data_IF_284970656228
#
_entry.id   IF_284970656228
#
_cell.length_a   1.000
_cell.length_b   1.000
_cell.length_c   1.000
_cell.angle_alpha   90.00
_cell.angle_beta   90.00
_cell.angle_gamma   90.00
#
_symmetry.space_group_name_H-M   'P 1'
#
loop_
_entity.id
_entity.type
_entity.pdbx_description
1 polymer ?
#
# COMPACT_ATOMS: atom_id res chain seq x y z
N UNK A 1 6.53 -57.36 5.27
CA UNK A 1 6.52 -56.43 3.58
C UNK A 1 5.46 -54.78 4.04
N UNK A 2 6.23 -53.92 3.58
CA UNK A 2 5.32 -52.75 4.21
C UNK A 2 5.04 -52.15 2.76
N UNK A 3 3.60 -51.65 2.94
CA UNK A 3 3.06 -51.36 1.50
C UNK A 3 3.28 -49.67 1.68
N UNK A 4 3.83 -49.02 1.34
CA UNK A 4 4.25 -47.60 1.14
C UNK A 4 3.24 -47.41 -0.22
N UNK A 5 1.67 -47.16 0.22
CA UNK A 5 1.25 -46.29 -1.04
C UNK A 5 1.66 -44.65 -1.46
N UNK A 6 2.76 -44.32 -1.55
CA UNK A 6 3.28 -42.85 -1.97
C UNK A 6 1.38 -42.19 -2.69
N UNK A 7 0.71 -41.80 -1.77
CA UNK A 7 -0.70 -41.12 -2.07
C UNK A 7 -0.03 -39.39 -2.92
N UNK A 8 0.35 -39.87 -3.82
CA UNK A 8 0.45 -38.61 -4.73
C UNK A 8 -0.72 -37.65 -4.79
N UNK A 9 -0.67 -36.65 -3.99
CA UNK A 9 -1.89 -35.89 -4.09
C UNK A 9 -1.17 -34.76 -5.74
N UNK A 10 -2.26 -34.91 -6.06
CA UNK A 10 -2.49 -33.99 -7.89
C UNK A 10 -3.44 -32.71 -7.10
N UNK A 11 -2.63 -31.80 -7.21
CA UNK A 11 -3.22 -30.47 -7.41
C UNK A 11 -3.91 -29.82 -8.41
N UNK A 12 -5.29 -29.64 -8.35
CA UNK A 12 -6.02 -29.26 -9.52
C UNK A 12 -5.46 -27.72 -10.09
N UNK A 13 -5.32 -28.16 -11.46
CA UNK A 13 -5.50 -26.65 -12.32
C UNK A 13 -5.89 -25.47 -11.45
N UNK A 14 -5.26 -24.29 -11.16
CA UNK A 14 -5.18 -23.01 -10.89
C UNK A 14 -6.45 -22.46 -10.80
N UNK A 15 -7.06 -22.52 -12.57
CA UNK A 15 -8.26 -22.11 -13.25
C UNK A 15 -9.14 -23.28 -12.05
N UNK A 16 -9.44 -24.13 -11.59
CA UNK A 16 -10.62 -24.91 -11.13
C UNK A 16 -10.58 -24.10 -9.51
N UNK A 17 -9.31 -24.12 -8.95
CA UNK A 17 -9.13 -23.34 -7.59
C UNK A 17 -9.83 -21.98 -7.86
N UNK A 18 -9.18 -21.10 -8.79
CA UNK A 18 -9.45 -20.31 -8.69
C UNK A 18 -11.20 -19.53 -8.93
N UNK A 19 -11.27 -20.34 -9.84
CA UNK A 19 -13.07 -20.35 -10.16
C UNK A 19 -14.29 -20.79 -8.63
N UNK A 20 -13.32 -21.41 -7.80
CA UNK A 20 -14.12 -21.92 -6.12
C UNK A 20 -14.04 -20.55 -5.76
N UNK A 21 -12.95 -19.75 -5.60
CA UNK A 21 -13.20 -18.92 -5.08
C UNK A 21 -13.85 -17.57 -5.52
N UNK A 22 -14.39 -17.57 -6.84
CA UNK A 22 -15.50 -16.79 -7.48
C UNK A 22 -16.25 -16.69 -6.42
N UNK A 23 -17.05 -15.63 -5.94
CA UNK A 23 -18.32 -15.41 -4.72
C UNK A 23 -19.34 -14.81 -5.76
N UNK A 24 -20.72 -15.04 -5.27
CA UNK A 24 -21.73 -14.28 -5.54
C UNK A 24 -21.68 -13.06 -5.48
N UNK A 25 -22.39 -12.15 -6.00
CA UNK A 25 -21.99 -10.47 -5.93
C UNK A 25 -23.20 -9.91 -4.66
N UNK A 26 -22.52 -9.18 -3.84
CA UNK A 26 -23.38 -8.87 -2.79
C UNK A 26 -23.21 -7.10 -3.14
N UNK A 27 -24.71 -6.25 -2.33
CA UNK A 27 -24.86 -4.97 -2.22
C UNK A 27 -23.93 -4.61 -1.67
N UNK A 28 -22.91 -3.37 -1.83
CA UNK A 28 -21.60 -2.82 -1.32
C UNK A 28 -20.99 -1.91 -1.88
N UNK A 29 -19.69 -1.18 -1.45
CA UNK A 29 -18.92 -0.59 -1.94
C UNK A 29 -18.44 -0.79 -3.78
N UNK A 30 -18.65 -1.85 -4.39
CA UNK A 30 -18.22 -2.13 -5.21
C UNK A 30 -19.48 -2.04 -5.90
N UNK A 31 -19.37 -1.93 -7.11
CA UNK A 31 -20.21 -2.34 -8.29
C UNK A 31 -20.55 -3.59 -8.90
N UNK A 32 -21.26 -4.40 -9.11
CA UNK A 32 -21.40 -5.19 -9.73
C UNK A 32 -20.12 -5.58 -11.14
N UNK A 33 -20.18 -4.55 -12.12
CA UNK A 33 -18.82 -4.72 -12.60
C UNK A 33 -17.51 -4.17 -12.40
N UNK A 34 -17.27 -3.80 -11.09
CA UNK A 34 -16.29 -3.71 -10.58
C UNK A 34 -16.29 -4.59 -9.92
N UNK A 35 -16.69 -5.33 -9.09
CA UNK A 35 -16.84 -6.79 -8.39
C UNK A 35 -16.48 -7.73 -9.40
N UNK A 36 -17.26 -7.95 -10.73
CA UNK A 36 -16.88 -8.86 -11.40
C UNK A 36 -15.08 -8.53 -12.43
N UNK A 37 -15.11 -7.41 -12.69
CA UNK A 37 -13.71 -7.14 -12.97
C UNK A 37 -12.37 -7.96 -12.02
N UNK A 38 -12.37 -7.65 -10.79
CA UNK A 38 -11.55 -7.90 -9.62
C UNK A 38 -11.12 -10.01 -9.84
N UNK A 39 -12.43 -10.35 -10.11
CA UNK A 39 -12.01 -12.25 -10.58
C UNK A 39 -11.61 -12.42 -12.08
N UNK A 40 -12.04 -11.04 -13.12
CA UNK A 40 -11.68 -11.78 -14.22
C UNK A 40 -10.17 -10.74 -14.38
N UNK A 41 -10.00 -9.77 -14.28
CA UNK A 41 -8.26 -9.19 -14.47
C UNK A 41 -7.54 -9.19 -13.30
N UNK A 42 -7.85 -10.16 -11.99
CA UNK A 42 -7.35 -10.05 -10.90
C UNK A 42 -6.98 -9.04 -10.01
N UNK A 43 -7.59 -7.98 -10.18
CA UNK A 43 -7.46 -6.05 -9.99
C UNK A 43 -8.84 -5.68 -9.71
N UNK A 44 -8.97 -4.57 -8.93
CA UNK A 44 -9.98 -3.53 -9.51
C UNK A 44 -9.54 -1.83 -9.00
N UNK A 45 -10.07 -0.98 -9.67
CA UNK A 45 -9.56 0.01 -9.08
C UNK A 45 -10.70 1.22 -8.46
N UNK A 46 -10.62 1.40 -7.34
CA UNK A 46 -12.04 2.02 -6.55
C UNK A 46 -11.81 3.37 -6.48
N UNK A 47 -12.33 4.05 -7.10
CA UNK A 47 -11.99 5.93 -6.80
C UNK A 47 -12.69 6.18 -5.39
N UNK A 48 -12.54 7.23 -4.61
CA UNK A 48 -12.82 8.07 -3.68
C UNK A 48 -13.14 6.73 -2.78
N UNK A 49 -12.93 6.10 -2.18
CA UNK A 49 -12.99 5.07 -1.36
C UNK A 49 -12.52 5.21 0.15
N UNK A 50 -11.42 5.82 0.31
CA UNK A 50 -10.80 6.70 1.16
C UNK A 50 -11.33 8.09 1.13
N UNK A 51 -11.79 8.49 2.45
CA UNK A 51 -11.82 10.40 2.57
C UNK A 51 -10.50 10.81 2.74
N UNK A 52 -10.42 12.15 2.25
CA UNK A 52 -9.50 13.25 2.57
C UNK A 52 -9.27 13.28 4.40
N UNK A 53 -10.18 13.29 4.97
CA UNK A 53 -10.27 13.13 6.30
C UNK A 53 -9.53 11.78 7.09
N UNK A 54 -10.13 10.86 6.77
CA UNK A 54 -9.40 9.44 6.68
C UNK A 54 -7.89 9.12 6.33
N UNK A 55 -7.38 9.92 5.73
CA UNK A 55 -5.67 10.09 5.26
C UNK A 55 -5.13 10.63 6.17
N UNK A 56 -5.83 11.93 6.45
CA UNK A 56 -4.96 13.24 7.29
C UNK A 56 -4.33 12.30 8.48
N UNK A 57 -5.55 11.49 9.13
CA UNK A 57 -5.13 11.06 10.54
C UNK A 57 -3.71 10.19 10.47
N UNK A 58 -3.87 9.03 8.73
CA UNK A 58 -2.48 8.39 8.68
C UNK A 58 -1.26 9.23 7.95
N UNK A 59 -1.35 10.43 7.41
CA UNK A 59 -0.44 11.26 6.89
C UNK A 59 0.43 12.11 8.59
N UNK A 60 -0.94 11.88 9.12
CA UNK A 60 0.21 12.56 10.73
C UNK A 60 1.21 11.46 11.60
N UNK A 61 0.34 10.30 10.73
CA UNK A 61 1.53 9.00 12.18
C UNK A 61 2.29 8.52 10.79
N UNK A 62 2.47 8.93 9.33
CA UNK A 62 3.66 9.02 8.65
C UNK A 62 4.66 10.12 9.07
N UNK A 63 4.49 11.12 9.07
CA UNK A 63 5.19 12.40 10.21
C UNK A 63 6.01 12.21 11.22
N UNK A 64 5.14 11.27 12.12
CA UNK A 64 5.77 11.03 13.11
C UNK A 64 7.03 10.17 13.28
N UNK A 65 6.76 9.01 12.24
CA UNK A 65 7.44 7.99 11.72
C UNK A 65 8.67 8.84 11.01
N UNK A 66 8.57 9.48 10.09
CA UNK A 66 9.90 10.64 9.51
C UNK A 66 10.56 11.28 10.78
N UNK A 67 9.87 11.64 11.56
CA UNK A 67 10.80 12.49 12.59
C UNK A 67 11.18 11.84 13.59
N UNK A 68 11.14 10.50 13.52
CA UNK A 68 11.59 9.36 14.46
C UNK A 68 12.55 9.01 13.86
N UNK A 69 12.87 8.79 12.48
CA UNK A 69 13.68 8.93 11.66
C UNK A 69 15.08 9.82 11.34
N UNK A 70 14.63 11.09 11.80
CA UNK A 70 15.25 12.23 11.20
C UNK A 70 16.24 12.62 12.85
N UNK A 71 15.42 12.09 14.28
CA UNK A 71 15.93 11.81 15.42
C UNK A 71 16.80 10.91 15.81
N UNK A 72 16.58 9.64 14.89
CA UNK A 72 18.01 8.76 15.42
C UNK A 72 18.83 8.93 14.33
N UNK A 73 18.69 9.41 13.25
CA UNK A 73 20.37 9.85 12.16
C UNK A 73 21.09 10.92 12.68
N UNK A 74 19.97 12.19 13.27
CA UNK A 74 20.51 13.51 14.00
C UNK A 74 21.58 12.60 15.48
N UNK A 75 20.66 12.26 16.11
CA UNK A 75 21.96 11.65 17.41
C UNK A 75 23.07 10.24 16.98
N UNK A 76 22.84 10.12 15.65
CA UNK A 76 23.96 8.96 15.19
C UNK A 76 25.04 9.73 14.31
N UNK A 77 25.27 11.46 14.65
CA UNK A 77 25.88 12.21 13.61
C UNK A 77 25.38 11.83 11.80
N UNK A 78 24.52 11.54 11.43
CA UNK A 78 24.60 11.50 10.07
C UNK A 78 23.81 11.93 9.38
N UNK A 79 22.79 12.89 10.12
CA UNK A 79 22.47 13.96 9.63
C UNK A 79 22.52 15.64 10.71
N UNK A 80 22.96 16.86 9.74
CA UNK A 80 22.99 17.69 10.51
C UNK A 80 21.55 19.16 10.97
N UNK A 81 20.83 18.88 9.95
CA UNK A 81 19.60 19.42 9.78
C UNK A 81 18.28 18.47 10.08
N UNK A 82 17.51 18.65 11.43
CA UNK A 82 16.33 17.74 10.90
C UNK A 82 15.18 18.48 10.47
N UNK A 83 15.25 19.76 9.61
CA UNK A 83 14.25 19.48 8.65
C UNK A 83 12.52 20.07 9.37
N UNK A 84 12.69 20.69 10.89
CA UNK A 84 11.54 20.57 11.11
C UNK A 84 10.55 21.63 10.48
N UNK A 85 11.36 22.53 9.73
CA UNK A 85 10.29 23.50 9.10
C UNK A 85 9.37 23.21 8.21
N UNK A 86 9.90 21.99 7.35
CA UNK A 86 9.27 21.25 5.90
C UNK A 86 8.26 20.55 6.04
N UNK A 87 7.48 20.84 5.16
CA UNK A 87 6.12 20.16 5.02
C UNK A 87 6.52 18.46 5.16
N UNK A 88 5.20 17.82 5.03
CA UNK A 88 5.12 16.14 5.19
C UNK A 88 5.26 15.83 3.85
N UNK A 89 5.65 16.39 2.48
CA UNK A 89 5.81 16.53 0.99
C UNK A 89 7.21 16.27 0.91
N UNK A 90 7.96 17.32 1.61
CA UNK A 90 9.32 17.44 1.70
C UNK A 90 10.38 17.17 2.51
N UNK A 91 10.12 17.19 3.57
CA UNK A 91 10.66 16.72 4.71
C UNK A 91 11.48 15.26 4.76
N UNK A 92 10.86 13.94 4.29
CA UNK A 92 11.59 12.91 3.80
C UNK A 92 12.72 12.86 2.99
N UNK A 93 12.17 13.91 1.71
CA UNK A 93 13.11 14.11 0.66
C UNK A 93 14.25 14.79 0.70
N UNK A 94 14.02 15.84 2.06
CA UNK A 94 15.15 17.11 2.72
C UNK A 94 16.01 15.75 3.28
N UNK A 95 15.40 15.19 4.43
CA UNK A 95 16.37 14.08 5.20
C UNK A 95 17.10 13.28 4.22
N UNK A 96 16.51 12.79 3.42
CA UNK A 96 17.44 11.76 2.07
C UNK A 96 18.53 12.73 1.20
N UNK A 97 18.51 13.94 1.39
CA UNK A 97 19.42 14.62 0.61
C UNK A 97 20.69 14.73 1.87
N UNK A 98 20.56 14.65 2.80
CA UNK A 98 21.82 14.14 3.74
C UNK A 98 21.91 12.73 4.36
N UNK A 99 20.88 11.89 4.15
CA UNK A 99 21.79 10.30 4.29
C UNK A 99 20.90 9.95 3.29
N UNK A 100 21.54 9.09 2.00
CA UNK A 100 20.64 8.91 1.16
C UNK A 100 20.43 7.18 1.63
N UNK A 101 18.91 6.97 1.50
CA UNK A 101 18.22 5.80 1.75
C UNK A 101 17.60 6.09 3.26
N UNK A 102 17.75 7.54 3.35
CA UNK A 102 16.82 7.83 4.47
C UNK A 102 15.29 6.95 4.97
N UNK A 103 14.44 6.91 3.12
CA UNK A 103 13.43 6.19 3.37
C UNK A 103 13.28 4.62 3.34
N UNK A 104 14.51 3.89 3.39
CA UNK A 104 14.55 2.81 4.11
C UNK A 104 14.28 2.11 5.46
N UNK A 105 14.80 3.17 6.05
CA UNK A 105 14.78 2.85 7.31
C UNK A 105 12.97 3.11 7.65
N UNK A 106 12.20 4.05 7.28
CA UNK A 106 10.78 3.81 7.59
C UNK A 106 9.95 2.76 7.04
N UNK A 107 10.33 1.61 6.45
CA UNK A 107 10.09 0.12 6.35
C UNK A 107 10.72 -0.70 7.26
N UNK A 108 12.25 -0.61 7.99
CA UNK A 108 12.62 -1.05 8.42
C UNK A 108 12.27 -1.46 10.09
N UNK A 109 11.59 -0.23 10.20
CA UNK A 109 11.11 0.45 12.23
C UNK A 109 10.64 -1.26 12.78
N UNK A 110 9.31 -1.73 12.09
CA UNK A 110 8.93 -2.69 11.82
C UNK A 110 7.30 -2.69 13.24
N UNK A 111 7.16 -1.24 13.24
CA UNK A 111 6.28 -0.89 14.33
C UNK A 111 5.25 -0.07 13.76
N UNK A 112 4.09 -0.97 13.55
CA UNK A 112 2.39 -0.44 12.93
C UNK A 112 2.34 0.70 13.79
N UNK A 113 2.24 2.02 13.36
CA UNK A 113 1.41 3.20 13.66
C UNK A 113 0.24 3.06 13.84
N UNK A 114 -0.37 3.12 14.99
CA UNK A 114 -1.86 3.20 15.17
C UNK A 114 -2.82 3.72 14.09
N UNK A 115 -2.16 4.78 13.62
CA UNK A 115 -3.17 5.85 12.71
C UNK A 115 -3.40 4.98 11.42
N UNK A 116 -2.25 4.15 11.40
CA UNK A 116 -1.93 2.80 9.76
C UNK A 116 -2.82 2.00 9.95
N UNK A 117 -2.79 1.39 11.29
CA UNK A 117 -3.63 0.28 12.17
C UNK A 117 -5.24 0.38 11.47
N UNK A 118 -5.56 2.08 12.23
CA UNK A 118 -6.91 2.23 11.94
C UNK A 118 -7.19 2.44 10.95
N UNK A 119 -6.77 2.96 9.97
CA UNK A 119 -6.84 3.02 8.74
C UNK A 119 -7.09 1.49 7.70
N UNK A 120 -6.03 0.70 8.10
CA UNK A 120 -6.11 -0.33 7.72
C UNK A 120 -7.18 -1.42 8.10
N UNK A 121 -7.65 -1.04 9.39
CA UNK A 121 -9.30 -1.79 10.09
C UNK A 121 -10.34 -0.90 9.73
N UNK A 122 -10.14 0.22 8.87
CA UNK A 122 -11.31 0.78 8.71
C UNK A 122 -12.35 0.64 7.63
N UNK A 123 -14.15 1.20 8.06
CA UNK A 123 -14.96 0.62 7.64
C UNK A 123 -15.32 0.48 6.01
N UNK A 124 -14.55 1.28 5.28
CA UNK A 124 -14.39 1.57 3.96
C UNK A 124 -14.00 0.06 3.14
N UNK A 125 -12.63 -0.55 3.60
CA UNK A 125 -11.28 -1.30 3.67
C UNK A 125 -12.29 -2.41 3.71
N UNK A 126 -12.38 -2.78 5.06
CA UNK A 126 -13.49 -3.92 5.36
C UNK A 126 -14.43 -4.31 4.97
N UNK A 127 -15.50 -3.61 4.12
CA UNK A 127 -16.87 -3.60 3.25
C UNK A 127 -15.87 -3.97 2.22
N UNK A 128 -15.30 -3.51 1.33
CA UNK A 128 -14.80 -4.09 0.25
C UNK A 128 -13.78 -5.32 0.60
N UNK A 129 -13.08 -5.91 1.48
CA UNK A 129 -12.65 -7.13 1.57
C UNK A 129 -13.84 -7.91 2.38
N UNK A 130 -15.12 -8.13 3.00
CA UNK A 130 -16.14 -7.86 2.45
C UNK A 130 -16.30 -8.99 1.69
N UNK A 131 -16.85 -7.83 1.04
CA UNK A 131 -17.48 -8.11 -0.87
C UNK A 131 -16.90 -8.85 -1.66
N UNK A 132 -15.29 -9.24 -1.41
CA UNK A 132 -14.72 -9.85 -2.05
C UNK A 132 -14.36 -11.13 -1.36
N UNK A 133 -13.80 -10.80 -0.26
CA UNK A 133 -13.37 -12.37 0.30
C UNK A 133 -14.32 -13.23 1.50
N UNK A 134 -15.85 -12.63 1.33
CA UNK A 134 -16.78 -12.90 2.41
C UNK A 134 -16.68 -12.49 3.91
N UNK A 135 -17.56 -12.98 4.70
CA UNK A 135 -17.62 -12.18 6.08
C UNK A 135 -16.30 -12.71 7.19
N UNK A 136 -15.68 -14.01 6.81
CA UNK A 136 -14.50 -14.32 7.82
C UNK A 136 -13.11 -13.42 7.03
N UNK A 137 -12.72 -12.43 7.73
CA UNK A 137 -11.39 -11.53 7.16
C UNK A 137 -10.16 -11.81 8.59
N UNK A 138 -9.64 -12.08 8.19
CA UNK A 138 -8.19 -11.86 9.13
C UNK A 138 -7.33 -11.19 8.01
N UNK A 139 -6.69 -9.66 8.69
CA UNK A 139 -5.52 -9.14 8.14
C UNK A 139 -3.67 -9.88 8.53
N UNK A 140 -3.59 -9.90 8.06
CA UNK A 140 -2.03 -10.39 8.45
C UNK A 140 -1.33 -9.35 8.51
N UNK A 141 -0.44 -8.85 9.45
CA UNK A 141 -0.02 -8.00 9.91
C UNK A 141 1.18 -7.24 9.06
N UNK A 142 1.46 -7.75 7.87
CA UNK A 142 2.43 -7.47 6.95
C UNK A 142 1.86 -5.82 6.72
N UNK A 143 2.89 -5.26 6.53
CA UNK A 143 2.30 -3.25 6.00
C UNK A 143 3.79 -3.09 5.57
N UNK A 144 3.81 -2.25 4.62
CA UNK A 144 5.09 -1.61 4.16
C UNK A 144 4.46 -0.23 3.91
N UNK A 145 4.76 1.15 4.68
CA UNK A 145 5.13 2.01 3.80
C UNK A 145 6.48 2.17 2.53
N UNK A 146 6.25 2.69 1.15
CA UNK A 146 6.69 2.35 -0.04
C UNK A 146 6.91 4.09 -0.13
N UNK A 147 7.75 5.09 0.64
CA UNK A 147 8.02 6.25 0.26
C UNK A 147 8.69 6.66 -1.09
N UNK A 148 7.99 7.32 -2.07
CA UNK A 148 8.91 7.59 -3.38
C UNK A 148 9.19 8.56 -2.90
N UNK A 149 10.78 9.31 -2.81
CA UNK A 149 11.46 10.77 -2.65
C UNK A 149 11.36 11.13 -4.44
N UNK A 150 11.37 11.76 -4.08
CA UNK A 150 11.54 12.80 -5.90
C UNK A 150 13.32 12.95 -5.56
N UNK A 151 13.67 12.43 -6.60
CA UNK A 151 15.40 12.21 -6.94
C UNK A 151 15.16 13.66 -7.36
N UNK A 152 15.75 14.42 -7.22
CA UNK A 152 16.25 15.53 -8.14
C UNK A 152 17.00 15.04 -9.11
N UNK A 153 16.46 14.59 -10.37
CA UNK A 153 16.85 14.73 -11.22
C UNK A 153 16.96 12.61 -12.07
N UNK A 154 16.02 12.40 -10.91
CA UNK A 154 15.37 10.93 -11.75
C UNK A 154 14.05 10.95 -12.11
N UNK A 155 12.83 12.09 -12.13
CA UNK A 155 11.36 11.81 -12.15
C UNK A 155 10.97 12.36 -13.42
N UNK A 156 11.84 12.74 -14.24
CA UNK A 156 11.23 13.76 -16.03
C UNK A 156 11.76 11.90 -16.64
N UNK A 157 11.86 11.37 -16.49
CA UNK A 157 12.29 9.59 -16.92
C UNK A 157 10.79 8.51 -16.86
N UNK A 158 10.06 9.21 -15.95
CA UNK A 158 8.91 8.11 -15.92
C UNK A 158 7.66 8.20 -16.23
N UNK A 159 7.39 9.69 -16.52
CA UNK A 159 6.13 10.34 -16.98
C UNK A 159 5.96 10.41 -18.14
N UNK A 160 6.69 9.50 -19.62
CA UNK A 160 6.57 9.11 -20.23
C UNK A 160 6.09 7.84 -20.66
N UNK A 161 6.18 6.89 -19.69
CA UNK A 161 5.66 5.77 -20.28
C UNK A 161 3.96 6.11 -19.26
N UNK A 162 3.16 6.52 -19.06
CA UNK A 162 2.05 7.00 -18.84
C UNK A 162 1.06 7.94 -19.56
N UNK A 163 2.13 8.11 -20.58
CA UNK A 163 1.82 9.55 -21.98
C UNK A 163 1.44 8.47 -22.94
N UNK A 164 1.63 7.01 -22.98
CA UNK A 164 1.09 6.52 -24.07
C UNK A 164 -0.40 5.80 -23.60
N UNK A 165 -1.15 6.22 -22.66
CA UNK A 165 -2.35 6.34 -22.65
C UNK A 165 -3.41 7.47 -23.15
N UNK A 166 -3.46 8.17 -24.19
CA UNK A 166 -4.10 8.82 -24.55
C UNK A 166 -5.12 8.93 -24.29
N UNK A 167 -5.57 10.17 -23.74
CA UNK A 167 -7.00 10.35 -22.63
C UNK A 167 -7.38 11.68 -21.65
N UNK A 168 -6.12 12.21 -21.28
CA UNK A 168 -6.31 13.26 -20.45
C UNK A 168 -5.15 14.54 -20.32
N UNK A 169 -5.80 15.28 -21.18
CA UNK A 169 -5.19 17.07 -20.79
C UNK A 169 -5.49 17.30 -20.44
N UNK A 170 -4.62 17.99 -18.69
CA UNK A 170 -4.22 18.55 -17.26
C UNK A 170 -4.04 20.08 -18.09
N UNK A 171 -4.51 21.27 -18.30
CA UNK A 171 -4.34 22.71 -18.57
C UNK A 171 -3.93 23.06 -16.96
N UNK A 172 -2.94 23.73 -17.79
CA UNK A 172 -1.95 24.19 -16.53
C UNK A 172 -2.37 24.90 -15.04
#
# INVERSE_FOLDING_TARGET
>A
MANTSSNSFVYPPLSIEIASWQREYTPGPLTKDEFRQFFEDGFVIKHDLLTHDLLESTIHGIEKVVDEVAQDLFRADKIHDLHENTNFYQRLTAIEAQFPSASVLMHKRGILPCEIASLWSSQPLLSVAKQLLGPNIAGHPVWNIRPKVSRINQIIMNCNILRNFRGFHIID
#
